data_IF_314021618107
#
_entry.id   IF_314021618107
#
_cell.length_a   1.000
_cell.length_b   1.000
_cell.length_c   1.000
_cell.angle_alpha   90.00
_cell.angle_beta   90.00
_cell.angle_gamma   90.00
#
_symmetry.space_group_name_H-M   'P 1'
#
loop_
_entity.id
_entity.type
_entity.pdbx_description
1 polymer ?
#
# COMPACT_ATOMS: atom_id res chain seq x y z
N UNK A 1 -11.23 -38.11 -38.79
CA UNK A 1 -11.83 -37.17 -37.87
C UNK A 1 -11.00 -36.82 -36.43
N UNK A 2 -9.64 -37.01 -36.34
CA UNK A 2 -8.90 -36.52 -35.04
C UNK A 2 -8.91 -34.81 -35.48
N UNK A 3 -8.47 -34.24 -36.20
CA UNK A 3 -8.00 -33.37 -36.56
C UNK A 3 -9.27 -31.63 -36.21
N UNK A 4 -10.63 -32.07 -36.07
CA UNK A 4 -11.47 -31.46 -35.45
C UNK A 4 -11.76 -31.56 -33.64
N UNK A 5 -11.18 -32.63 -33.23
CA UNK A 5 -11.10 -32.16 -31.66
C UNK A 5 -9.61 -32.05 -31.35
N UNK A 6 -8.38 -32.23 -32.05
CA UNK A 6 -7.75 -31.56 -31.55
C UNK A 6 -7.67 -29.54 -31.76
N UNK A 7 -8.31 -29.16 -32.63
CA UNK A 7 -8.56 -27.93 -33.27
C UNK A 7 -9.42 -27.68 -31.97
N UNK A 8 -10.73 -27.73 -31.29
CA UNK A 8 -11.23 -28.07 -30.24
C UNK A 8 -10.51 -27.95 -29.21
N UNK A 9 -9.46 -28.63 -28.59
CA UNK A 9 -8.95 -28.79 -27.64
C UNK A 9 -7.40 -27.21 -27.62
N UNK A 10 -6.98 -27.17 -28.81
CA UNK A 10 -6.33 -26.43 -28.63
C UNK A 10 -6.85 -25.13 -28.40
N UNK A 11 -8.37 -24.45 -29.17
CA UNK A 11 -8.91 -23.37 -29.00
C UNK A 11 -9.08 -23.33 -26.95
N UNK A 12 -9.45 -24.38 -26.45
CA UNK A 12 -9.81 -24.51 -25.47
C UNK A 12 -8.56 -23.96 -24.48
N UNK A 13 -7.25 -24.48 -24.85
CA UNK A 13 -5.88 -24.55 -24.07
C UNK A 13 -5.91 -22.60 -24.30
N UNK A 14 -5.85 -22.25 -25.34
CA UNK A 14 -5.37 -20.85 -25.59
C UNK A 14 -6.69 -20.10 -24.80
N UNK A 15 -7.95 -20.24 -24.95
CA UNK A 15 -9.22 -19.38 -24.06
C UNK A 15 -9.09 -19.68 -22.89
N UNK A 16 -8.17 -20.80 -22.31
CA UNK A 16 -7.99 -20.67 -20.81
C UNK A 16 -6.57 -19.85 -20.31
N UNK A 17 -5.28 -19.83 -21.26
CA UNK A 17 -4.57 -19.06 -21.31
C UNK A 17 -4.63 -17.68 -21.17
N UNK A 18 -5.59 -17.39 -22.15
CA UNK A 18 -5.73 -15.86 -22.14
C UNK A 18 -6.64 -14.90 -20.72
N UNK A 19 -7.75 -16.09 -20.39
CA UNK A 19 -8.42 -16.10 -19.28
C UNK A 19 -7.37 -15.60 -18.02
N UNK A 20 -6.27 -16.55 -18.03
CA UNK A 20 -5.25 -16.75 -17.07
C UNK A 20 -4.64 -15.30 -17.07
N UNK A 21 -3.88 -14.89 -17.81
CA UNK A 21 -3.41 -13.70 -18.41
C UNK A 21 -4.49 -12.29 -17.97
N UNK A 22 -5.16 -12.61 -18.65
CA UNK A 22 -6.38 -11.60 -18.18
C UNK A 22 -6.87 -10.76 -16.53
N UNK A 23 -7.03 -12.22 -16.03
CA UNK A 23 -7.68 -12.53 -14.71
C UNK A 23 -5.79 -11.84 -13.76
N UNK A 24 -4.27 -12.07 -14.37
CA UNK A 24 -3.40 -11.41 -13.70
C UNK A 24 -3.27 -10.19 -13.85
N UNK A 25 -3.31 -9.46 -15.12
CA UNK A 25 -3.33 -8.04 -15.37
C UNK A 25 -5.16 -7.22 -14.28
N UNK A 26 -6.32 -7.84 -14.44
CA UNK A 26 -7.11 -7.52 -13.35
C UNK A 26 -6.93 -7.11 -11.77
N UNK A 27 -5.86 -8.21 -11.27
CA UNK A 27 -5.23 -8.45 -10.06
C UNK A 27 -4.35 -6.72 -9.84
N UNK A 28 -3.65 -6.07 -10.70
CA UNK A 28 -3.09 -5.28 -10.72
C UNK A 28 -3.57 -3.53 -10.57
N UNK A 29 -3.47 -2.79 -9.80
CA UNK A 29 -3.75 -1.84 -9.28
C UNK A 29 -2.30 -0.80 -9.55
N UNK A 30 -2.72 0.30 -8.39
CA UNK A 30 -1.26 1.11 -8.14
C UNK A 30 -1.62 1.51 -6.91
N UNK A 31 -0.76 2.14 -6.36
CA UNK A 31 -0.67 3.02 -5.08
C UNK A 31 -1.97 3.83 -4.88
N UNK A 32 -1.83 4.74 -6.03
CA UNK A 32 -2.75 5.97 -6.08
C UNK A 32 -4.11 5.48 -6.28
N UNK A 33 -4.15 4.55 -6.95
CA UNK A 33 -5.33 3.82 -7.21
C UNK A 33 -6.23 3.23 -5.84
N UNK A 34 -5.52 3.05 -5.14
CA UNK A 34 -6.04 2.45 -3.73
C UNK A 34 -6.28 3.41 -2.91
N UNK A 35 -5.45 4.62 -2.65
CA UNK A 35 -5.72 5.98 -2.11
C UNK A 35 -6.84 6.32 -2.76
N UNK A 36 -7.53 6.53 -3.53
CA UNK A 36 -8.35 7.35 -4.05
C UNK A 36 -9.73 6.58 -4.21
N UNK A 37 -9.49 5.24 -3.72
CA UNK A 37 -10.65 4.23 -3.55
C UNK A 37 -10.79 4.56 -2.12
N UNK A 38 -9.87 4.83 -1.20
CA UNK A 38 -10.17 4.89 -0.26
C UNK A 38 -10.20 6.04 0.80
N UNK A 39 -9.62 7.03 0.03
CA UNK A 39 -9.80 8.67 0.53
C UNK A 39 -10.32 9.53 -0.68
N UNK A 40 -11.66 9.60 -1.41
CA UNK A 40 -12.11 10.89 -2.07
C UNK A 40 -10.96 11.65 -2.58
N UNK A 41 -10.91 12.02 -3.65
CA UNK A 41 -9.96 13.35 -4.65
C UNK A 41 -10.39 14.36 -3.79
N UNK A 42 -11.25 14.20 -3.09
CA UNK A 42 -12.33 16.00 -3.29
C UNK A 42 -11.96 16.58 -1.47
N UNK A 43 -11.15 15.07 -0.83
CA UNK A 43 -11.14 15.80 0.87
C UNK A 43 -9.67 15.96 0.95
N UNK A 44 -9.63 16.78 1.33
CA UNK A 44 -7.93 17.71 1.77
C UNK A 44 -7.66 17.03 2.77
N UNK A 45 -6.61 16.22 3.02
CA UNK A 45 -5.61 15.79 3.95
C UNK A 45 -5.47 16.69 4.84
N UNK A 46 -5.51 16.62 6.12
CA UNK A 46 -4.81 17.18 6.72
C UNK A 46 -3.66 16.91 7.77
N UNK A 47 -3.37 15.98 7.91
CA UNK A 47 -1.78 14.92 8.61
C UNK A 47 -2.27 13.75 8.33
N UNK A 48 -0.68 13.34 8.16
CA UNK A 48 -0.07 11.91 7.70
C UNK A 48 0.41 11.77 9.49
N UNK A 49 -0.12 10.57 10.23
CA UNK A 49 0.45 9.70 10.89
C UNK A 49 1.72 9.18 10.46
N UNK A 50 2.82 8.47 11.15
CA UNK A 50 3.40 7.45 10.72
C UNK A 50 4.28 6.80 12.34
N UNK A 51 3.71 5.14 11.99
CA UNK A 51 3.90 4.43 12.76
C UNK A 51 5.30 3.53 12.46
N UNK A 52 6.25 3.06 13.21
CA UNK A 52 7.46 2.32 12.88
C UNK A 52 8.17 1.50 13.96
N UNK A 53 8.25 0.57 14.06
CA UNK A 53 8.89 -0.13 15.02
C UNK A 53 10.51 0.10 15.11
N UNK A 54 11.12 0.73 16.15
CA UNK A 54 12.50 0.40 16.31
C UNK A 54 13.20 -0.33 16.80
N UNK A 55 13.48 -1.18 16.09
CA UNK A 55 14.60 -2.34 16.97
C UNK A 55 15.57 -2.43 17.34
N UNK A 56 16.31 -0.63 17.15
CA UNK A 56 17.37 0.05 17.29
C UNK A 56 17.01 0.17 19.07
N UNK A 57 15.69 0.95 19.40
CA UNK A 57 15.43 1.15 20.37
C UNK A 57 14.69 0.71 21.86
N UNK A 58 13.64 -0.38 20.57
CA UNK A 58 13.21 -1.36 21.01
C UNK A 58 11.88 -1.08 21.70
N UNK A 59 11.43 0.06 20.70
CA UNK A 59 10.34 0.38 21.08
C UNK A 59 9.54 1.37 19.99
N UNK A 60 8.02 1.65 19.62
CA UNK A 60 7.61 2.46 18.30
C UNK A 60 7.59 3.56 18.32
N UNK A 61 8.13 4.05 17.38
CA UNK A 61 8.27 5.54 16.96
C UNK A 61 7.45 6.38 15.90
N UNK A 62 6.90 7.24 16.21
CA UNK A 62 5.53 8.30 16.08
C UNK A 62 6.37 9.59 15.08
N UNK A 63 5.49 9.61 13.99
CA UNK A 63 6.08 11.19 13.73
C UNK A 63 4.83 11.70 12.69
N UNK A 64 4.33 13.00 12.96
CA UNK A 64 3.22 13.64 12.80
C UNK A 64 3.41 14.53 11.49
N UNK A 65 3.12 14.16 10.14
CA UNK A 65 3.61 15.23 9.07
C UNK A 65 2.42 16.31 8.73
N UNK A 66 2.69 17.65 9.04
CA UNK A 66 1.27 18.27 8.77
C UNK A 66 1.98 19.46 7.71
N UNK A 67 2.92 19.11 7.36
CA UNK A 67 3.56 20.46 6.04
C UNK A 67 2.70 19.59 4.80
N UNK A 68 1.74 20.01 4.07
CA UNK A 68 1.53 20.26 2.71
C UNK A 68 2.60 19.71 1.51
N UNK A 69 3.79 20.04 1.80
CA UNK A 69 4.35 20.18 0.67
C UNK A 69 4.77 18.82 1.00
N UNK A 70 5.37 18.48 2.11
CA UNK A 70 5.72 16.91 2.08
C UNK A 70 4.81 16.13 2.04
N UNK A 71 3.50 16.24 2.46
CA UNK A 71 2.36 15.27 2.03
C UNK A 71 2.20 15.10 0.42
N UNK A 72 2.06 16.20 -0.27
CA UNK A 72 1.76 16.04 -1.59
C UNK A 72 2.98 15.60 -2.41
N UNK A 73 4.32 15.52 -1.66
CA UNK A 73 5.47 14.94 -2.04
C UNK A 73 5.08 13.25 -2.40
N UNK A 74 4.81 13.33 -1.26
CA UNK A 74 5.26 11.80 -0.69
C UNK A 74 3.69 11.02 -1.14
N UNK A 75 2.83 11.45 -1.32
CA UNK A 75 2.03 11.00 -2.43
C UNK A 75 1.77 10.71 -3.40
N UNK A 76 2.67 12.17 -4.52
CA UNK A 76 2.28 12.13 -5.72
C UNK A 76 4.17 11.19 -5.91
N UNK A 77 4.98 11.61 -5.18
CA UNK A 77 6.13 10.42 -5.76
C UNK A 77 5.85 8.96 -5.92
N UNK A 78 4.85 8.51 -5.00
CA UNK A 78 4.42 7.05 -4.92
C UNK A 78 3.40 6.62 -5.55
N UNK A 79 2.51 7.71 -6.23
CA UNK A 79 1.19 7.16 -6.72
C UNK A 79 1.27 6.07 -7.70
N UNK A 80 2.27 5.74 -8.28
CA UNK A 80 2.53 5.20 -9.45
C UNK A 80 3.65 3.55 -8.75
N UNK A 81 3.55 3.40 -7.79
CA UNK A 81 3.53 1.72 -7.15
C UNK A 81 3.05 1.09 -7.95
N UNK A 82 3.36 -0.18 -8.83
CA UNK A 82 2.12 -1.10 -9.20
C UNK A 82 2.03 -1.96 -7.89
N UNK A 83 0.85 -2.01 -7.93
CA UNK A 83 0.05 -3.10 -6.83
C UNK A 83 0.08 -4.41 -7.75
N UNK A 84 -0.37 -5.59 -6.46
CA UNK A 84 -0.88 -6.74 -6.72
C UNK A 84 -1.37 -7.36 -5.90
N UNK A 85 -3.38 -7.19 -6.19
CA UNK A 85 -3.89 -7.87 -5.00
C UNK A 85 -3.48 -9.65 -4.38
N UNK A 86 -3.20 -9.93 -3.56
CA UNK A 86 -2.87 -11.12 -3.17
C UNK A 86 -4.24 -11.75 -2.93
N UNK A 87 -4.53 -13.49 -2.80
CA UNK A 87 -5.79 -14.10 -2.46
C UNK A 87 -5.73 -14.21 -1.14
N UNK A 88 -4.13 -14.87 -0.57
CA UNK A 88 -4.16 -15.16 0.86
C UNK A 88 -3.79 -14.21 1.35
N UNK A 89 -4.05 -13.81 2.45
CA UNK A 89 -3.82 -12.47 3.38
C UNK A 89 -2.34 -13.08 4.05
N UNK A 90 -1.58 -11.87 4.03
CA UNK A 90 -0.17 -11.62 4.33
C UNK A 90 -0.36 -11.91 6.24
N UNK A 91 0.32 -12.91 6.61
CA UNK A 91 0.07 -13.20 8.07
C UNK A 91 0.92 -12.32 8.76
N UNK A 92 2.18 -11.99 8.50
CA UNK A 92 3.08 -11.55 9.17
C UNK A 92 2.74 -9.97 9.71
N UNK A 93 3.07 -9.60 10.98
CA UNK A 93 3.00 -8.03 11.19
C UNK A 93 3.88 -7.11 10.24
N UNK A 94 3.53 -6.39 9.45
CA UNK A 94 4.06 -5.52 8.92
C UNK A 94 4.55 -4.41 9.84
N UNK A 95 5.95 -4.00 9.07
CA UNK A 95 7.08 -3.09 9.80
C UNK A 95 6.24 -1.44 10.23
N UNK A 96 5.82 -1.16 8.90
CA UNK A 96 5.10 0.56 9.42
C UNK A 96 3.60 0.25 9.47
N UNK A 97 2.58 1.61 10.16
CA UNK A 97 1.33 1.93 9.55
C UNK A 97 1.48 3.49 9.54
N UNK A 98 0.52 3.82 8.27
CA UNK A 98 0.66 5.09 7.79
C UNK A 98 -1.04 5.37 7.69
N UNK A 99 -1.18 6.16 8.88
CA UNK A 99 -2.43 7.05 8.99
C UNK A 99 -2.86 8.07 8.21
N UNK A 100 -3.86 8.13 7.32
CA UNK A 100 -3.78 9.56 6.60
C UNK A 100 -5.32 10.12 6.92
N UNK A 101 -4.95 11.84 7.95
CA UNK A 101 -6.38 12.20 8.45
C UNK A 101 -6.77 13.27 7.78
N UNK A 102 -8.32 13.45 6.88
CA UNK A 102 -8.76 14.05 6.59
C UNK A 102 -10.00 14.98 7.58
N UNK A 103 -10.68 15.95 7.18
CA UNK A 103 -11.23 16.48 8.11
C UNK A 103 -12.95 15.56 8.38
N UNK A 104 -12.60 14.59 7.74
CA UNK A 104 -13.62 13.83 8.47
C UNK A 104 -13.90 12.27 8.55
N UNK A 105 -12.69 11.73 8.62
CA UNK A 105 -11.88 10.60 8.64
C UNK A 105 -10.86 10.06 8.42
N UNK A 106 -10.42 9.11 9.17
CA UNK A 106 -8.74 8.45 9.14
C UNK A 106 -8.74 7.19 8.59
N UNK A 107 -7.74 7.02 7.79
CA UNK A 107 -7.91 5.59 7.27
C UNK A 107 -6.18 5.04 7.51
N UNK A 108 -6.16 3.44 7.75
CA UNK A 108 -4.69 3.00 8.47
C UNK A 108 -4.25 2.33 7.52
N UNK A 109 -3.45 2.63 6.60
CA UNK A 109 -2.16 1.53 5.62
C UNK A 109 -1.32 0.86 6.46
N UNK A 110 -1.36 -0.38 6.72
CA UNK A 110 0.08 -1.10 6.58
C UNK A 110 1.21 -1.25 5.85
N UNK A 111 2.13 -1.18 5.74
CA UNK A 111 3.40 -1.61 4.75
C UNK A 111 4.65 -2.22 5.29
N UNK A 112 5.11 -3.18 4.44
CA UNK A 112 6.66 -3.88 4.69
C UNK A 112 7.45 -3.00 3.12
N UNK A 113 8.81 -3.59 2.99
CA UNK A 113 9.68 -3.57 1.77
C UNK A 113 8.81 -4.09 0.72
N UNK A 114 7.76 -4.94 1.06
CA UNK A 114 7.39 -5.29 -0.03
C UNK A 114 5.53 -5.87 -0.49
N UNK A 115 5.32 -5.61 0.89
CA UNK A 115 3.59 -5.63 1.05
C UNK A 115 2.91 -4.03 1.45
N UNK A 116 1.48 -4.09 0.96
CA UNK A 116 0.75 -3.28 1.55
C UNK A 116 -0.37 -3.28 1.81
N UNK A 117 -0.92 -2.84 3.01
CA UNK A 117 -2.24 -3.53 3.37
C UNK A 117 -3.05 -2.49 3.02
N UNK A 118 -4.45 -2.34 2.71
CA UNK A 118 -5.60 -0.97 2.79
C UNK A 118 -6.64 -2.05 2.75
N UNK A 119 -7.78 -1.60 3.71
CA UNK A 119 -8.95 -1.56 3.87
C UNK A 119 -9.19 -3.17 4.07
N UNK A 120 -8.41 -4.00 4.62
CA UNK A 120 -8.24 -5.40 4.55
C UNK A 120 -7.66 -6.30 3.63
N UNK A 121 -7.77 -5.26 2.41
CA UNK A 121 -6.58 -6.17 0.79
C UNK A 121 -5.38 -6.07 1.16
N UNK A 122 -4.95 -6.90 0.83
CA UNK A 122 -3.37 -7.12 0.84
C UNK A 122 -3.12 -7.09 -0.46
N UNK A 123 -1.52 -6.71 -0.85
CA UNK A 123 -1.22 -6.20 -1.87
C UNK A 123 0.33 -6.25 -2.07
N UNK A 124 0.95 -6.87 -3.00
CA UNK A 124 2.26 -7.11 -3.19
C UNK A 124 2.66 -6.38 -3.89
N UNK A 125 3.63 -5.34 -3.66
CA UNK A 125 4.35 -3.97 -4.38
C UNK A 125 4.75 -5.17 -5.44
N UNK A 126 4.99 -4.46 -6.77
CA UNK A 126 5.96 -4.81 -7.57
C UNK A 126 7.13 -4.66 -8.14
N UNK A 127 7.03 -2.77 -7.50
CA UNK A 127 8.07 -1.60 -7.91
C UNK A 127 7.66 -0.76 -6.99
N UNK A 128 9.10 -0.22 -6.39
CA UNK A 128 9.30 1.18 -5.80
C UNK A 128 9.29 0.56 -4.14
N UNK A 129 10.14 1.66 -3.29
CA UNK A 129 10.12 1.11 -1.75
C UNK A 129 9.73 2.39 -1.05
N UNK A 130 8.26 2.18 -0.26
CA UNK A 130 7.53 2.87 0.27
C UNK A 130 8.55 3.34 1.68
N UNK A 131 9.03 2.04 2.01
CA UNK A 131 9.99 2.39 3.61
C UNK A 131 11.18 3.40 3.49
N UNK A 132 11.89 2.92 1.67
CA UNK A 132 13.00 3.82 1.99
C UNK A 132 12.75 5.34 1.95
N UNK A 133 11.30 6.02 1.53
CA UNK A 133 11.25 7.47 1.53
C UNK A 133 10.39 7.49 2.62
N UNK A 134 10.06 6.65 3.77
CA UNK A 134 9.39 7.21 4.77
C UNK A 134 11.00 7.19 5.76
N UNK A 135 11.58 6.49 5.94
CA UNK A 135 13.07 6.68 6.69
C UNK A 135 14.00 7.68 6.00
N UNK A 136 13.60 8.66 5.21
CA UNK A 136 14.34 9.50 4.39
C UNK A 136 13.36 10.89 5.09
N UNK A 137 12.23 10.55 5.48
CA UNK A 137 12.03 11.93 5.55
C UNK A 137 12.18 12.59 6.70
N UNK A 138 12.61 14.02 6.87
CA UNK A 138 13.19 15.00 7.08
C UNK A 138 11.91 15.58 8.41
N UNK A 139 11.20 14.39 9.55
CA UNK A 139 10.40 14.39 10.52
C UNK A 139 11.32 14.39 11.49
N UNK A 140 10.01 14.97 12.75
CA UNK A 140 10.39 14.65 14.02
C UNK A 140 10.33 13.64 14.90
N UNK A 141 10.62 12.46 14.72
CA UNK A 141 9.96 11.05 15.37
C UNK A 141 10.15 10.94 17.23
N UNK A 142 9.16 10.54 17.29
CA UNK A 142 8.73 10.79 18.90
C UNK A 142 8.37 9.67 19.32
N UNK A 143 8.95 9.05 20.43
CA UNK A 143 8.64 7.75 21.42
C UNK A 143 7.29 7.69 21.73
N UNK A 144 6.56 6.42 21.73
CA UNK A 144 5.06 6.58 22.39
C UNK A 144 4.56 7.31 23.15
N UNK A 145 5.37 7.85 24.46
CA UNK A 145 5.16 8.19 25.49
C UNK A 145 5.14 10.14 24.92
N UNK A 146 6.16 10.04 24.95
CA UNK A 146 6.38 11.71 24.14
C UNK A 146 4.97 12.09 23.13
N UNK A 147 4.54 11.11 21.88
CA UNK A 147 3.64 11.49 21.11
C UNK A 147 2.23 11.68 22.06
N UNK A 148 1.70 10.49 23.16
CA UNK A 148 0.84 10.64 24.14
C UNK A 148 0.70 11.79 24.79
N UNK A 149 1.76 12.72 25.00
CA UNK A 149 2.06 13.61 26.22
C UNK A 149 1.84 13.13 27.89
N UNK A 150 2.71 12.10 27.14
CA UNK A 150 2.84 11.41 29.10
C UNK A 150 4.44 11.57 29.40
N UNK A 151 4.08 12.16 30.14
CA UNK A 151 5.22 12.60 31.30
C UNK A 151 5.12 11.67 32.42
#
# INVERSE_FOLDING_TARGET
MPKRKTLIVLSLIVLIGVGVVLYQLAARTTFGNVLDETIPSQEDITHITVEAYSEELGETLWATIDDVEIIDHLLTEHKEIALKKQRTKHTKILDYMMTISTPTKSDSFHFDETHFVASGTDYKMLNGHLVDSIDRLDVEWQTTDEFLGIE
#
